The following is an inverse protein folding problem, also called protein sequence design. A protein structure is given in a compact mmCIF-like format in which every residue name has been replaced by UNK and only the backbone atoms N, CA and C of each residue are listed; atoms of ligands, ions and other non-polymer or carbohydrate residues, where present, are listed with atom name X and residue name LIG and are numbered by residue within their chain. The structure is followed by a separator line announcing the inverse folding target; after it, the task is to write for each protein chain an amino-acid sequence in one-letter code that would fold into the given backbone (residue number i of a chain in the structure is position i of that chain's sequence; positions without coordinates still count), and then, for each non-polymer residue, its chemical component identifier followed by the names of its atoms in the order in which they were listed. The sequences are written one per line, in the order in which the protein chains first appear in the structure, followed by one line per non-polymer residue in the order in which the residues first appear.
data_IF_753364260175
#
_entry.id   IF_753364260175
#
_cell.length_a   1.000
_cell.length_b   1.000
_cell.length_c   1.000
_cell.angle_alpha   90.00
_cell.angle_beta   90.00
_cell.angle_gamma   90.00
#
_symmetry.space_group_name_H-M   'P 1'
#
loop_
_entity.id
_entity.type
_entity.pdbx_description
1 polymer ?
#
# COMPACT_ATOMS: atom_id res chain seq x y z
N UNK A 1 -15.57 0.75 -11.52
CA UNK A 1 -16.27 0.25 -10.61
C UNK A 1 -16.92 1.43 -9.42
N UNK A 2 -16.21 2.67 -9.19
CA UNK A 2 -16.83 3.41 -8.51
C UNK A 2 -16.36 4.76 -8.88
N UNK A 3 -16.47 5.70 -8.96
CA UNK A 3 -17.13 7.26 -9.07
C UNK A 3 -16.94 8.45 -8.46
N UNK A 4 -16.04 9.24 -7.89
CA UNK A 4 -15.97 10.63 -7.47
C UNK A 4 -17.37 11.54 -8.38
N UNK A 5 -18.59 11.65 -8.11
CA UNK A 5 -19.28 13.03 -8.99
C UNK A 5 -19.25 14.09 -8.58
N UNK A 6 -19.62 15.17 -9.12
CA UNK A 6 -19.68 16.48 -9.32
C UNK A 6 -20.42 16.77 -8.13
N UNK A 7 -20.04 17.63 -6.93
CA UNK A 7 -20.96 17.63 -5.53
C UNK A 7 -21.13 16.53 -5.04
N UNK A 8 -20.72 15.37 -5.05
CA UNK A 8 -20.71 14.12 -4.76
C UNK A 8 -19.12 13.73 -4.53
N UNK A 9 -18.51 14.61 -3.40
CA UNK A 9 -17.37 13.43 -3.51
C UNK A 9 -16.62 13.14 -1.83
N UNK A 10 -16.45 12.56 -1.41
CA UNK A 10 -15.68 12.45 0.22
C UNK A 10 -14.01 12.64 0.14
N UNK A 11 -13.79 13.12 0.94
CA UNK A 11 -11.73 13.10 0.50
C UNK A 11 -11.39 11.85 1.35
N UNK A 12 -10.81 11.53 0.43
CA UNK A 12 -9.90 9.97 0.95
C UNK A 12 -10.91 8.67 0.74
N UNK A 13 -11.48 9.02 -0.70
CA UNK A 13 -12.43 7.74 -1.05
C UNK A 13 -12.35 7.97 -2.61
N UNK A 14 -12.33 6.63 -3.30
CA UNK A 14 -12.57 6.67 -4.70
C UNK A 14 -14.17 6.32 -4.85
N UNK A 15 -15.29 6.96 -4.13
CA UNK A 15 -16.41 7.09 -4.76
C UNK A 15 -17.21 6.21 -4.45
N UNK A 16 -18.41 6.34 -4.63
CA UNK A 16 -19.38 5.37 -4.83
C UNK A 16 -19.67 4.31 -5.63
N UNK A 17 -19.81 3.38 -5.65
CA UNK A 17 -19.97 2.20 -6.22
C UNK A 17 -21.19 2.73 -7.87
N UNK A 18 -20.26 2.44 -9.32
CA UNK A 18 -21.07 2.62 -10.74
C UNK A 18 -22.67 2.65 -10.48
N UNK A 19 -23.12 2.57 -11.16
CA UNK A 19 -24.84 2.09 -11.27
C UNK A 19 -24.48 0.63 -11.90
N UNK A 20 -25.40 -0.63 -11.36
CA UNK A 20 -25.04 -1.79 -11.52
C UNK A 20 -24.17 -2.80 -11.17
N UNK A 21 -22.63 -1.84 -10.34
CA UNK A 21 -21.98 -2.16 -9.61
C UNK A 21 -22.29 -2.98 -8.50
N UNK A 22 -22.35 -4.15 -8.22
CA UNK A 22 -22.17 -4.69 -6.56
C UNK A 22 -20.57 -4.76 -6.22
N UNK A 23 -20.61 -4.08 -4.90
CA UNK A 23 -19.04 -4.10 -4.38
C UNK A 23 -18.79 -4.68 -3.10
N UNK A 24 -17.98 -5.64 -2.52
CA UNK A 24 -18.44 -6.12 -1.41
C UNK A 24 -16.95 -6.70 -0.88
N UNK A 25 -17.01 -6.35 0.46
CA UNK A 25 -15.35 -7.15 1.18
C UNK A 25 -15.21 -8.05 1.39
N UNK A 26 -14.70 -9.09 1.07
CA UNK A 26 -14.26 -10.57 1.36
C UNK A 26 -13.17 -10.17 2.59
N UNK A 27 -13.37 -11.06 3.33
CA UNK A 27 -12.95 -11.18 4.99
C UNK A 27 -12.37 -9.98 5.92
N UNK A 28 -13.10 -9.75 6.14
CA UNK A 28 -13.18 -7.66 6.67
C UNK A 28 -12.49 -8.42 8.09
N UNK A 29 -11.13 -7.53 8.31
CA UNK A 29 -11.04 -7.41 9.99
C UNK A 29 -11.77 -6.65 10.70
N UNK A 30 -11.32 -6.07 11.98
CA UNK A 30 -12.34 -5.48 12.84
C UNK A 30 -12.42 -4.24 12.46
N UNK A 31 -11.48 -3.83 11.64
CA UNK A 31 -11.99 -2.29 11.07
C UNK A 31 -12.87 -2.46 9.76
N UNK A 32 -13.00 -3.19 9.34
CA UNK A 32 -14.05 -3.49 8.04
C UNK A 32 -13.36 -3.31 6.92
N UNK A 33 -11.62 -3.63 6.63
CA UNK A 33 -10.90 -3.50 5.22
C UNK A 33 -10.89 -5.27 5.00
N UNK A 34 -11.12 -5.19 3.72
CA UNK A 34 -10.36 -7.17 3.53
C UNK A 34 -10.38 -6.62 1.97
N UNK A 35 -10.47 -7.74 1.24
CA UNK A 35 -10.37 -7.69 -0.20
C UNK A 35 -11.99 -7.20 -0.58
N UNK A 36 -11.47 -6.02 -1.79
CA UNK A 36 -12.50 -5.30 -2.68
C UNK A 36 -12.92 -6.41 -3.57
N UNK A 37 -13.76 -6.91 -3.53
CA UNK A 37 -14.65 -8.19 -4.91
C UNK A 37 -15.97 -7.10 -5.41
N UNK A 38 -15.74 -7.52 -6.76
CA UNK A 38 -17.26 -6.76 -7.40
C UNK A 38 -17.57 -7.23 -8.43
N UNK A 39 -19.13 -7.03 -8.59
CA UNK A 39 -19.41 -7.96 -9.50
C UNK A 39 -20.55 -7.19 -10.22
N UNK A 40 -20.67 -7.12 -11.80
CA UNK A 40 -21.53 -5.95 -12.49
C UNK A 40 -20.97 -6.41 -14.46
N UNK A 41 -21.91 -4.95 -15.03
CA UNK A 41 -21.62 -5.91 -16.31
C UNK A 41 -20.89 -5.31 -17.02
N UNK A 42 -19.47 -4.46 -16.42
CA UNK A 42 -18.18 -3.90 -16.71
C UNK A 42 -16.99 -5.16 -16.23
N UNK A 43 -17.50 -6.22 -15.53
CA UNK A 43 -16.49 -7.05 -15.30
C UNK A 43 -16.50 -7.81 -16.18
N UNK A 44 -14.57 -8.21 -16.49
CA UNK A 44 -14.41 -9.24 -17.12
C UNK A 44 -15.22 -10.60 -17.80
N UNK A 45 -15.14 -11.45 -18.44
CA UNK A 45 -15.39 -12.60 -18.57
C UNK A 45 -14.66 -13.80 -18.14
N UNK A 46 -13.01 -13.42 -17.73
CA UNK A 46 -11.93 -14.39 -17.52
C UNK A 46 -11.23 -13.61 -18.97
N UNK A 47 -9.93 -14.35 -18.13
CA UNK A 47 -8.25 -13.84 -18.93
C UNK A 47 -8.57 -14.97 -20.08
N UNK A 48 -8.07 -14.87 -21.20
CA UNK A 48 -8.11 -15.26 -22.70
C UNK A 48 -7.29 -16.09 -22.58
N UNK A 49 -7.86 -17.64 -22.91
CA UNK A 49 -7.35 -18.71 -23.00
C UNK A 49 -7.07 -19.53 -21.81
N UNK A 50 -6.81 -19.39 -20.34
CA UNK A 50 -6.72 -19.09 -19.29
C UNK A 50 -7.94 -19.22 -18.48
N UNK A 51 -8.14 -20.78 -18.14
CA UNK A 51 -9.50 -20.53 -17.58
C UNK A 51 -8.82 -20.91 -15.59
N UNK A 52 -7.98 -21.38 -15.77
CA UNK A 52 -7.54 -21.68 -14.48
C UNK A 52 -6.60 -20.19 -13.95
N UNK A 53 -6.18 -19.36 -14.40
CA UNK A 53 -6.26 -17.73 -14.68
C UNK A 53 -7.47 -17.21 -13.51
N UNK A 54 -8.24 -17.39 -14.24
CA UNK A 54 -9.90 -16.92 -14.59
C UNK A 54 -10.29 -17.28 -13.02
N UNK A 55 -10.29 -18.74 -12.49
CA UNK A 55 -10.83 -19.70 -11.51
C UNK A 55 -10.35 -18.92 -10.05
N UNK A 56 -8.88 -18.60 -10.65
CA UNK A 56 -8.60 -18.09 -9.28
C UNK A 56 -9.01 -16.30 -8.85
N UNK A 57 -9.66 -16.14 -9.93
CA UNK A 57 -9.99 -14.55 -9.82
C UNK A 57 -11.33 -14.03 -9.29
N UNK A 58 -12.54 -15.40 -9.64
CA UNK A 58 -13.56 -14.95 -9.20
C UNK A 58 -13.91 -15.88 -7.72
N UNK A 59 -14.99 -15.67 -6.81
CA UNK A 59 -15.27 -16.23 -5.85
C UNK A 59 -16.71 -17.41 -6.02
N UNK A 60 -17.10 -18.26 -5.86
CA UNK A 60 -18.38 -19.15 -6.06
C UNK A 60 -19.73 -18.21 -6.36
N UNK A 61 -19.60 -17.32 -5.68
CA UNK A 61 -20.91 -15.71 -5.86
C UNK A 61 -20.42 -15.36 -7.11
N UNK A 62 -19.71 -15.13 -7.90
CA UNK A 62 -19.34 -14.69 -9.16
C UNK A 62 -18.95 -13.18 -9.15
N UNK A 63 -18.17 -12.71 -8.14
CA UNK A 63 -17.65 -11.71 -7.73
C UNK A 63 -16.13 -12.13 -8.34
N UNK A 64 -15.59 -11.00 -9.31
CA UNK A 64 -14.49 -10.47 -9.58
C UNK A 64 -13.34 -10.35 -8.02
N UNK A 65 -12.70 -10.79 -7.64
CA UNK A 65 -11.70 -10.32 -6.48
C UNK A 65 -10.49 -9.64 -7.22
N UNK A 66 -10.53 -8.47 -6.57
CA UNK A 66 -9.25 -7.56 -7.45
C UNK A 66 -8.02 -8.09 -7.20
N UNK A 67 -7.72 -8.39 -6.12
CA UNK A 67 -6.37 -7.80 -4.99
C UNK A 67 -5.87 -6.97 -4.36
N UNK A 68 -6.92 -5.53 -4.59
CA UNK A 68 -7.13 -4.71 -3.97
C UNK A 68 -7.69 -4.60 -2.54
N UNK A 69 -7.20 -3.92 -1.96
CA UNK A 69 -7.80 -4.21 -0.27
C UNK A 69 -8.47 -2.62 0.28
N UNK A 70 -9.40 -2.64 1.04
CA UNK A 70 -9.99 -1.36 1.41
C UNK A 70 -11.36 -1.73 1.61
N UNK A 71 -12.07 -0.97 2.47
CA UNK A 71 -13.62 -0.96 2.91
C UNK A 71 -14.14 0.06 2.32
N UNK A 72 -15.51 0.03 2.43
CA UNK A 72 -17.06 0.62 2.47
C UNK A 72 -17.33 1.59 4.05
N UNK A 73 -17.52 2.59 3.94
CA UNK A 73 -18.42 3.46 5.18
C UNK A 73 -19.61 2.75 4.88
N UNK A 74 -20.12 3.56 6.24
CA UNK A 74 -21.63 3.64 6.14
C UNK A 74 -22.63 3.89 5.07
N UNK A 75 -22.04 4.68 4.83
CA UNK A 75 -22.98 5.99 3.61
C UNK A 75 -22.66 5.22 2.06
N UNK A 76 -21.59 4.09 2.24
CA UNK A 76 -20.96 3.08 0.77
C UNK A 76 -20.05 3.82 0.01
N UNK A 77 -19.44 4.50 0.66
CA UNK A 77 -18.28 5.21 -0.27
C UNK A 77 -17.36 4.20 0.06
N UNK A 78 -16.39 3.78 -0.94
CA UNK A 78 -15.04 3.18 -1.45
C UNK A 78 -13.70 3.93 -0.63
N UNK A 79 -13.17 3.02 -0.04
CA UNK A 79 -11.76 3.33 0.53
C UNK A 79 -10.85 2.35 0.00
N UNK A 80 -9.87 2.57 -1.09
CA UNK A 80 -8.36 2.01 -1.22
C UNK A 80 -7.80 1.68 0.06
N UNK A 81 -7.19 1.09 0.71
CA UNK A 81 -5.80 0.75 2.11
C UNK A 81 -4.97 0.42 1.36
N UNK A 82 -4.65 -0.35 0.18
CA UNK A 82 -3.57 -1.03 -0.40
C UNK A 82 -3.61 -2.14 -1.18
N UNK A 83 -2.78 -3.53 -1.15
CA UNK A 83 -2.68 -4.40 -2.44
C UNK A 83 -2.46 -5.68 -1.42
N UNK A 84 -3.37 -6.47 -1.80
CA UNK A 84 -3.39 -7.92 -0.57
C UNK A 84 -1.98 -8.40 -0.91
N UNK A 85 -1.24 -8.64 -2.18
CA UNK A 85 0.14 -9.17 -2.36
C UNK A 85 1.03 -8.55 -1.50
N UNK A 86 0.63 -6.98 -1.04
CA UNK A 86 2.27 -6.26 -0.11
C UNK A 86 1.63 -6.46 1.17
N UNK A 87 0.70 -7.00 1.56
CA UNK A 87 0.10 -6.90 3.08
C UNK A 87 1.28 -7.52 3.78
N UNK A 88 1.38 -6.70 4.52
CA UNK A 88 2.38 -7.54 5.75
C UNK A 88 1.63 -8.11 7.00
N UNK A 89 1.50 -9.23 7.24
CA UNK A 89 1.27 -9.92 8.43
C UNK A 89 1.93 -10.67 9.51
N UNK A 90 1.88 -9.63 10.60
CA UNK A 90 2.97 -9.91 11.68
C UNK A 90 2.82 -11.09 12.52
N UNK A 91 3.61 -11.57 13.14
CA UNK A 91 3.13 -12.94 14.01
C UNK A 91 2.64 -12.94 15.30
N UNK A 92 2.07 -11.74 15.76
CA UNK A 92 0.73 -11.08 16.24
C UNK A 92 -0.53 -11.30 15.93
N UNK A 93 -0.42 -11.68 14.80
CA UNK A 93 -1.75 -11.34 13.38
C UNK A 93 -2.42 -10.22 13.19
N UNK A 94 -1.38 -9.40 13.42
CA UNK A 94 -2.06 -7.68 13.23
C UNK A 94 -1.00 -7.48 11.77
N UNK A 95 -2.37 -6.88 10.67
CA UNK A 95 -2.20 -6.01 9.38
C UNK A 95 -1.26 -4.95 9.35
N UNK A 96 -0.34 -5.08 8.47
CA UNK A 96 -0.04 -3.38 8.13
C UNK A 96 0.10 -3.64 6.54
N UNK A 97 -0.47 -2.52 6.56
CA UNK A 97 -0.62 -1.92 5.15
C UNK A 97 0.51 -0.55 4.66
N UNK A 98 1.77 -1.45 3.39
CA UNK A 98 2.54 -0.59 3.16
C UNK A 98 2.26 0.58 2.82
N UNK A 99 1.46 0.69 1.76
CA UNK A 99 0.39 1.69 0.81
C UNK A 99 0.10 2.99 2.04
N UNK A 100 -0.34 2.59 2.75
CA UNK A 100 -1.11 3.54 4.53
C UNK A 100 0.11 4.51 5.01
N UNK A 101 1.53 3.90 5.06
CA UNK A 101 2.60 3.95 5.72
C UNK A 101 3.54 5.07 4.57
N UNK A 102 3.32 4.80 3.18
CA UNK A 102 4.15 5.06 2.53
C UNK A 102 3.64 6.29 1.91
N UNK A 103 2.31 6.47 2.05
CA UNK A 103 1.41 7.99 1.96
C UNK A 103 1.38 8.76 2.97
N UNK A 104 2.11 8.58 4.04
CA UNK A 104 2.41 9.69 5.31
C UNK A 104 4.33 9.66 4.87
N UNK A 105 4.81 8.70 4.42
CA UNK A 105 6.11 9.20 4.53
C UNK A 105 6.29 10.25 3.27
N UNK A 106 5.13 9.67 1.88
CA UNK A 106 5.79 10.91 0.55
C UNK A 106 5.28 12.19 0.89
N UNK A 107 4.68 12.57 2.08
CA UNK A 107 4.48 13.73 2.56
C UNK A 107 5.58 14.76 2.93
N UNK A 108 6.25 13.96 3.64
CA UNK A 108 7.62 14.39 4.41
C UNK A 108 8.70 15.14 3.18
N UNK A 109 9.48 16.21 3.25
CA UNK A 109 9.50 17.23 2.42
C UNK A 109 11.04 16.77 1.84
N UNK A 110 11.24 16.41 0.54
CA UNK A 110 12.55 15.53 -0.18
C UNK A 110 12.28 14.22 -0.38
N UNK A 111 11.57 13.79 0.14
CA UNK A 111 10.91 12.09 -0.27
C UNK A 111 10.13 12.70 -1.62
N UNK A 112 11.52 11.67 -2.98
CA UNK A 112 10.96 11.41 -4.29
C UNK A 112 9.55 10.21 -4.49
N UNK A 113 10.33 9.07 -3.66
CA UNK A 113 9.77 7.83 -3.87
C UNK A 113 9.91 7.56 -2.70
N UNK A 114 9.09 6.37 -2.27
CA UNK A 114 9.17 5.36 -1.13
C UNK A 114 8.58 3.66 -1.50
N UNK A 115 9.19 2.81 -0.79
CA UNK A 115 9.08 1.85 -0.40
C UNK A 115 8.93 1.51 0.92
N UNK A 116 7.59 0.86 1.28
CA UNK A 116 7.64 -0.25 2.61
C UNK A 116 7.41 -1.45 2.67
N UNK A 117 7.97 -2.48 3.05
CA UNK A 117 8.30 -3.87 3.18
C UNK A 117 8.95 -4.08 4.80
N UNK A 118 8.39 -5.28 4.92
CA UNK A 118 8.81 -5.97 5.85
C UNK A 118 10.26 -6.57 5.45
N UNK A 119 11.01 -6.01 6.51
CA UNK A 119 12.84 -6.52 6.24
C UNK A 119 12.91 -8.23 6.82
N UNK A 120 13.85 -8.99 5.67
CA UNK A 120 14.77 -10.34 6.42
C UNK A 120 15.76 -10.16 7.11
N UNK A 121 16.09 -10.20 8.15
CA UNK A 121 16.88 -10.61 9.00
C UNK A 121 17.70 -11.83 9.17
N UNK A 122 18.66 -11.65 8.65
CA UNK A 122 19.62 -12.90 8.85
C UNK A 122 20.35 -13.38 10.36
N UNK A 123 20.08 -12.69 11.06
CA UNK A 123 20.42 -12.64 12.48
C UNK A 123 19.09 -13.12 13.22
N UNK A 124 19.43 -14.16 14.12
CA UNK A 124 18.39 -15.21 14.76
C UNK A 124 17.19 -14.50 15.90
N UNK A 125 17.49 -12.82 15.88
CA UNK A 125 16.54 -12.70 16.85
C UNK A 125 15.17 -11.77 15.83
N UNK A 126 14.47 -12.86 15.52
CA UNK A 126 13.02 -12.66 15.02
C UNK A 126 12.40 -11.61 15.25
N UNK A 127 12.57 -10.25 15.03
CA UNK A 127 12.16 -9.03 15.34
C UNK A 127 11.40 -8.58 13.60
N UNK A 128 10.26 -8.52 13.41
CA UNK A 128 9.77 -8.57 12.27
C UNK A 128 9.71 -6.54 12.15
N UNK A 129 10.91 -6.17 11.24
CA UNK A 129 11.07 -4.93 10.68
C UNK A 129 10.26 -4.04 9.81
N UNK A 130 9.52 -3.54 10.33
CA UNK A 130 9.22 -2.72 8.70
C UNK A 130 9.83 -1.65 8.29
N UNK A 131 10.45 -1.53 7.53
CA UNK A 131 11.42 -0.87 6.72
C UNK A 131 10.84 0.06 5.47
N UNK A 132 11.45 1.23 5.90
CA UNK A 132 10.91 2.72 4.78
C UNK A 132 12.28 2.71 4.00
N UNK A 133 12.66 1.89 2.74
CA UNK A 133 13.04 2.56 1.39
C UNK A 133 13.19 3.87 0.26
N UNK A 134 13.67 4.79 0.62
CA UNK A 134 13.70 5.76 0.71
C UNK A 134 14.66 6.23 -0.48
N UNK A 135 13.96 7.06 -1.64
CA UNK A 135 14.94 7.93 -2.91
C UNK A 135 14.37 9.15 -2.79
N UNK A 136 15.72 10.05 -2.24
CA UNK A 136 15.14 11.16 -1.99
C UNK A 136 15.90 11.75 -2.94
N UNK A 137 14.97 13.47 -3.05
CA UNK A 137 15.52 14.36 -4.11
C UNK A 137 16.58 15.14 -3.41
N UNK A 138 17.76 14.75 -3.44
CA UNK A 138 19.20 15.18 -3.51
C UNK A 138 19.30 16.70 -3.88
N UNK A 139 19.04 17.05 -4.89
CA UNK A 139 19.01 18.53 -4.98
C UNK A 139 18.10 19.82 -3.95
N UNK A 140 17.44 18.72 -3.79
CA UNK A 140 15.83 20.14 -3.32
C UNK A 140 17.22 19.63 -1.71
N UNK A 141 17.34 18.40 -1.04
CA UNK A 141 17.62 18.31 0.51
C UNK A 141 19.06 19.65 0.13
N UNK A 142 19.88 19.55 -0.47
CA UNK A 142 21.15 20.49 -0.27
C UNK A 142 20.98 21.51 0.08
N UNK A 143 19.88 22.05 -1.05
CA UNK A 143 19.12 23.43 -1.23
C UNK A 143 18.55 24.06 -0.10
N UNK A 144 18.18 23.19 1.24
CA UNK A 144 17.47 23.41 2.35
C UNK A 144 18.41 22.68 3.71
N UNK A 145 20.15 22.53 2.98
CA UNK A 145 21.19 22.61 4.18
C UNK A 145 21.26 21.40 4.33
N UNK A 146 20.37 20.16 4.45
CA UNK A 146 20.41 19.10 4.66
C UNK A 146 22.23 18.03 4.49
N UNK A 147 23.05 18.03 5.32
CA UNK A 147 24.12 17.65 4.69
C UNK A 147 24.13 16.10 4.76
N UNK A 148 23.09 15.50 6.05
CA UNK A 148 23.15 14.53 6.72
C UNK A 148 21.99 13.88 6.14
N UNK A 149 21.55 13.04 4.84
CA UNK A 149 20.54 12.91 4.49
C UNK A 149 19.53 11.30 5.25
N UNK A 150 20.41 10.67 6.11
CA UNK A 150 20.40 9.74 6.26
C UNK A 150 19.59 10.08 7.86
N UNK A 151 20.19 10.63 8.34
CA UNK A 151 20.09 11.78 9.92
C UNK A 151 19.00 12.07 9.92
N UNK A 152 18.97 13.09 8.82
CA UNK A 152 17.22 14.05 8.26
C UNK A 152 15.93 12.66 8.21
N UNK A 153 16.12 12.00 7.61
CA UNK A 153 15.14 11.02 7.42
C UNK A 153 14.86 10.17 8.78
N UNK A 154 15.47 9.75 9.56
CA UNK A 154 15.55 9.02 10.70
C UNK A 154 15.08 9.47 11.68
N UNK A 155 15.12 10.91 11.69
CA UNK A 155 14.12 12.20 12.61
C UNK A 155 12.81 12.14 12.13
N UNK A 156 13.02 12.62 11.24
CA UNK A 156 11.51 12.66 10.42
C UNK A 156 10.62 11.53 11.16
N UNK A 157 11.23 10.67 10.13
CA UNK A 157 10.32 8.61 10.41
C UNK A 157 10.30 8.75 12.23
N UNK A 158 11.09 9.50 12.77
CA UNK A 158 10.61 9.20 14.40
C UNK A 158 9.76 9.91 14.79
N UNK A 159 9.39 11.42 13.84
CA UNK A 159 8.71 11.87 14.70
C UNK A 159 6.75 11.50 14.45
N UNK A 160 7.21 10.88 12.71
CA UNK A 160 6.03 10.36 12.19
C UNK A 160 5.30 9.09 13.19
N UNK A 161 6.42 8.29 13.44
CA UNK A 161 6.06 7.17 14.38
C UNK A 161 5.53 7.78 15.73
N UNK A 162 5.41 8.62 16.29
CA UNK A 162 4.61 9.36 17.94
C UNK A 162 3.38 9.29 17.24
N UNK A 163 3.00 9.43 16.17
CA UNK A 163 1.65 9.49 15.69
C UNK A 163 1.10 8.13 15.29
N UNK A 164 1.70 7.37 15.58
CA UNK A 164 1.72 5.61 14.40
C UNK A 164 1.11 4.61 16.04
N UNK A 165 0.34 3.84 15.89
CA UNK A 165 0.14 2.76 16.77
C UNK A 165 1.87 1.43 16.53
N UNK A 166 2.05 1.28 17.66
CA UNK A 166 3.36 0.54 18.07
C UNK A 166 3.43 -0.85 16.91
N UNK A 167 2.73 -1.65 16.89
CA UNK A 167 3.19 -2.13 15.67
C UNK A 167 3.29 -1.97 14.01
N UNK A 168 2.56 -0.66 13.44
CA UNK A 168 3.01 -0.01 12.25
C UNK A 168 4.27 0.95 12.27
N UNK A 169 4.38 1.17 13.58
CA UNK A 169 5.92 1.89 13.56
C UNK A 169 7.02 1.59 12.47
N UNK A 170 7.66 2.38 11.70
CA UNK A 170 8.92 2.17 10.84
C UNK A 170 9.83 1.71 11.94
N UNK A 171 10.68 0.62 12.19
CA UNK A 171 11.64 0.41 12.87
C UNK A 171 13.03 0.54 11.86
N UNK A 172 13.16 0.82 10.50
CA UNK A 172 14.50 1.38 9.54
C UNK A 172 14.35 1.86 8.59
N UNK A 173 14.88 3.05 8.14
CA UNK A 173 14.77 3.59 7.20
C UNK A 173 16.07 3.61 6.43
N UNK A 174 16.14 3.34 4.94
CA UNK A 174 17.25 2.87 4.07
C UNK A 174 17.17 3.76 3.21
N UNK A 175 18.62 4.38 2.65
CA UNK A 175 18.49 5.49 1.76
C UNK A 175 18.77 5.14 0.59
N UNK A 176 18.02 5.46 -0.66
CA UNK A 176 18.87 5.40 -1.55
C UNK A 176 19.72 6.33 -2.70
N UNK A 177 20.24 5.89 -3.71
CA UNK A 177 21.11 6.84 -4.13
C UNK A 177 20.67 6.63 -5.94
N UNK A 178 19.83 5.80 -6.28
CA UNK A 178 19.16 5.40 -7.53
C UNK A 178 17.76 5.05 -6.95
N UNK A 179 17.12 5.92 -8.30
CA UNK A 179 15.22 5.43 -8.50
C UNK A 179 15.02 4.17 -8.31
N UNK A 180 13.66 3.67 -7.53
CA UNK A 180 13.65 2.26 -7.84
C UNK A 180 12.80 2.10 -9.36
N UNK A 181 13.34 0.74 -9.46
CA UNK A 181 13.12 0.21 -11.21
C UNK A 181 11.97 0.01 -11.21
N UNK A 182 11.27 0.92 -12.25
CA UNK A 182 9.74 1.01 -12.57
C UNK A 182 9.44 0.17 -14.06
N UNK A 183 8.36 -0.29 -13.98
CA UNK A 183 7.88 -0.92 -15.39
C UNK A 183 7.24 0.23 -16.18
N UNK A 184 6.87 -0.43 -17.36
CA UNK A 184 6.26 0.77 -18.44
C UNK A 184 5.59 1.39 -18.24
N UNK A 185 4.48 1.11 -17.11
CA UNK A 185 3.36 2.23 -16.77
C UNK A 185 3.97 3.07 -15.34
N UNK A 186 5.28 2.82 -15.48
CA UNK A 186 6.46 4.17 -14.22
C UNK A 186 5.57 3.57 -12.80
N UNK A 187 4.85 2.51 -13.04
CA UNK A 187 5.01 1.99 -11.34
C UNK A 187 6.16 0.79 -10.83
N UNK A 188 6.59 1.56 -9.66
CA UNK A 188 7.44 0.31 -8.89
C UNK A 188 7.48 -0.71 -8.96
N UNK A 189 8.29 -1.26 -8.98
CA UNK A 189 8.90 -2.87 -9.29
C UNK A 189 9.21 -3.68 -8.01
N UNK A 190 8.02 -3.62 -6.91
CA UNK A 190 8.23 -3.99 -5.40
C UNK A 190 9.18 -5.51 -5.52
N UNK A 191 8.70 -6.77 -6.29
CA UNK A 191 9.78 -7.71 -5.88
C UNK A 191 11.39 -7.82 -6.62
N UNK A 192 11.83 -6.74 -7.30
CA UNK A 192 12.88 -6.45 -7.39
C UNK A 192 13.48 -5.71 -6.36
N UNK A 193 12.96 -5.41 -5.05
CA UNK A 193 13.65 -4.79 -4.23
C UNK A 193 14.16 -5.81 -3.00
N UNK A 194 15.47 -5.87 -2.52
CA UNK A 194 15.86 -6.07 -1.77
C UNK A 194 15.94 -6.03 -0.25
N UNK A 195 14.96 -7.38 0.29
CA UNK A 195 14.34 -6.90 1.50
C UNK A 195 15.39 -7.52 2.61
N UNK A 196 16.86 -7.32 2.48
CA UNK A 196 17.61 -8.03 3.55
C UNK A 196 17.63 -6.44 4.41
N UNK A 197 17.78 -7.23 5.65
CA UNK A 197 18.23 -6.00 7.10
C UNK A 197 19.53 -6.38 7.55
N UNK A 198 20.90 -6.44 6.89
CA UNK A 198 22.15 -6.70 7.41
C UNK A 198 22.81 -5.72 8.05
#
# INVERSE_FOLDING_TARGET
VSCNRNKLQKKGSVGLPIMHEQVKIKDPNEDGEGEICIKGPNVMLGYYNDPEATAEVFDDEGYFCTGDLGKLDSEGWLYITGRLKNLIILSNGKNVYPEEIELKISKIRGVEEVVVYQGESRSASDKEIIVAEIYPNFEMLKSDGVDDVQAYFDRQIREMNEEMVSYKKVGMVKIRDEEFAKNTSKKIVRFKIDKSVD
#
